data_IF_030158672901
#
_entry.id   IF_030158672901
#
_cell.length_a   1.000
_cell.length_b   1.000
_cell.length_c   1.000
_cell.angle_alpha   90.00
_cell.angle_beta   90.00
_cell.angle_gamma   90.00
#
_symmetry.space_group_name_H-M   'P 1'
#
loop_
_entity.id
_entity.type
_entity.pdbx_description
1 polymer ?
#
# COMPACT_ATOMS: atom_id res chain seq x y z
N UNK A 1 -4.31 -1.44 -1.06
CA UNK A 1 -3.71 -2.03 -2.25
C UNK A 1 -5.39 -2.59 -2.99
N UNK A 2 -4.75 -4.02 -2.86
CA UNK A 2 -6.10 -4.88 -3.41
C UNK A 2 -7.55 -4.26 -2.91
N UNK A 3 -7.83 -4.02 -1.92
CA UNK A 3 -9.42 -3.88 -1.43
C UNK A 3 -9.91 -2.64 -2.14
N UNK A 4 -9.26 -1.83 -2.61
CA UNK A 4 -9.30 -0.38 -3.04
C UNK A 4 -9.35 -0.33 -5.08
N UNK A 5 -8.75 -1.70 -5.23
CA UNK A 5 -8.36 -2.02 -6.60
C UNK A 5 -9.59 -3.05 -7.48
N UNK A 6 -10.26 -3.72 -6.31
CA UNK A 6 -11.66 -4.67 -6.90
C UNK A 6 -12.41 -4.10 -7.27
N UNK A 7 -12.20 -2.80 -7.47
CA UNK A 7 -13.79 -2.50 -8.34
C UNK A 7 -13.18 -1.81 -9.51
N UNK A 8 -13.05 -2.32 -10.39
CA UNK A 8 -13.09 -1.67 -11.73
C UNK A 8 -12.40 -0.38 -12.65
N UNK A 9 -10.98 -0.65 -12.21
CA UNK A 9 -9.95 0.00 -12.96
C UNK A 9 -10.19 0.23 -14.42
N UNK A 10 -11.55 0.46 -14.81
CA UNK A 10 -11.10 0.90 -16.49
C UNK A 10 -11.98 2.46 -17.05
N UNK A 11 -10.99 3.51 -16.87
CA UNK A 11 -11.41 4.49 -17.68
C UNK A 11 -11.11 5.46 -16.00
N UNK A 12 -10.23 6.37 -16.83
CA UNK A 12 -10.15 7.18 -15.22
C UNK A 12 -10.75 8.21 -15.15
N UNK A 13 -11.70 8.38 -13.98
CA UNK A 13 -12.02 9.72 -12.69
C UNK A 13 -12.15 9.09 -11.54
N UNK A 14 -12.29 10.30 -10.53
CA UNK A 14 -12.71 10.74 -9.62
C UNK A 14 -12.35 9.82 -8.46
N UNK A 15 -11.87 10.24 -7.48
CA UNK A 15 -11.81 9.74 -5.87
C UNK A 15 -12.94 9.75 -5.30
N UNK A 16 -13.28 9.12 -4.56
CA UNK A 16 -15.10 9.37 -4.27
C UNK A 16 -14.84 10.00 -2.77
N UNK A 17 -15.68 11.38 -3.20
CA UNK A 17 -15.50 12.15 -2.06
C UNK A 17 -16.45 12.02 -0.74
N UNK A 18 -17.14 10.90 -0.73
CA UNK A 18 -17.63 9.87 0.40
C UNK A 18 -17.53 8.45 0.30
N UNK A 19 -17.33 8.02 1.46
CA UNK A 19 -16.99 6.53 1.60
C UNK A 19 -17.69 6.23 3.12
N UNK A 20 -18.52 5.08 3.02
CA UNK A 20 -18.62 4.58 4.30
C UNK A 20 -18.01 3.27 4.58
N UNK A 21 -17.89 3.29 5.89
CA UNK A 21 -16.84 1.69 6.43
C UNK A 21 -17.78 1.56 7.58
N UNK A 22 -18.03 -0.02 7.50
CA UNK A 22 -18.40 -0.48 8.86
C UNK A 22 -17.26 -1.69 9.28
N UNK A 23 -17.37 -1.58 10.34
CA UNK A 23 -16.10 -2.02 11.22
C UNK A 23 -15.39 -1.66 11.06
N UNK A 24 -14.78 -0.85 12.38
CA UNK A 24 -13.48 0.03 12.77
C UNK A 24 -12.01 -1.23 13.21
N UNK A 25 -12.37 -2.02 12.90
CA UNK A 25 -10.83 -3.19 13.24
C UNK A 25 -9.94 -3.07 12.52
N UNK A 26 -8.58 -3.36 12.56
CA UNK A 26 -7.39 -3.07 11.83
C UNK A 26 -7.71 -2.90 10.62
N UNK A 27 -8.42 -4.12 9.74
CA UNK A 27 -8.90 -3.81 8.38
C UNK A 27 -9.65 -2.78 8.34
N UNK A 28 -10.68 -2.09 8.97
CA UNK A 28 -11.30 -0.65 8.67
C UNK A 28 -10.56 0.42 9.06
N UNK A 29 -9.37 0.43 10.39
CA UNK A 29 -8.73 1.69 9.79
C UNK A 29 -7.17 1.72 9.10
N UNK A 30 -7.17 0.59 8.28
CA UNK A 30 -6.43 0.52 7.25
C UNK A 30 -7.19 1.59 6.33
N UNK A 31 -8.42 0.93 5.49
CA UNK A 31 -9.14 1.24 5.02
C UNK A 31 -9.62 2.94 4.42
N UNK A 32 -9.95 3.27 6.23
CA UNK A 32 -9.84 4.67 6.04
C UNK A 32 -8.44 5.40 5.84
N UNK A 33 -7.15 5.22 6.30
CA UNK A 33 -6.07 5.32 6.42
C UNK A 33 -5.92 5.61 4.96
N UNK A 34 -5.85 4.48 4.19
CA UNK A 34 -5.84 4.50 2.79
C UNK A 34 -6.38 5.51 1.80
N UNK A 35 -7.38 5.05 2.21
CA UNK A 35 -8.29 6.09 1.21
C UNK A 35 -8.24 7.54 1.27
N UNK A 36 -7.77 8.21 2.72
CA UNK A 36 -7.77 9.59 3.38
C UNK A 36 -6.15 9.72 2.14
N UNK A 37 -5.22 8.92 2.33
CA UNK A 37 -3.75 8.91 1.40
C UNK A 37 -4.25 9.20 0.00
N UNK A 38 -5.22 8.13 -0.56
CA UNK A 38 -5.59 8.99 -1.93
C UNK A 38 -5.78 9.65 -2.13
N UNK A 39 -6.69 10.21 -1.19
CA UNK A 39 -7.65 11.46 -1.28
C UNK A 39 -6.06 12.14 -2.05
N UNK A 40 -5.76 12.67 -0.92
CA UNK A 40 -4.31 13.92 -1.15
C UNK A 40 -3.69 13.74 -2.52
N UNK A 41 -3.09 12.41 -2.68
CA UNK A 41 -2.39 11.86 -3.60
C UNK A 41 -3.38 13.09 -5.08
N UNK A 42 -4.31 12.71 -4.93
CA UNK A 42 -5.26 13.25 -6.11
C UNK A 42 -5.69 14.51 -6.12
N UNK A 43 -6.06 15.10 -4.66
CA UNK A 43 -6.73 16.62 -4.90
C UNK A 43 -5.61 17.36 -3.80
N UNK A 44 -4.78 17.49 -4.23
CA UNK A 44 -3.20 18.48 -3.62
C UNK A 44 -3.68 20.01 -3.99
N UNK A 45 -4.77 20.22 -4.55
CA UNK A 45 -5.37 21.65 -5.23
C UNK A 45 -6.01 22.18 -4.73
N UNK A 46 -6.81 21.17 -4.19
CA UNK A 46 -8.57 21.51 -3.69
C UNK A 46 -8.71 21.52 -2.18
N UNK A 47 -9.42 22.42 -1.60
CA UNK A 47 -10.07 22.82 -0.89
C UNK A 47 -10.61 21.49 0.27
N UNK A 48 -11.36 20.73 -0.23
CA UNK A 48 -12.34 19.74 -0.33
C UNK A 48 -11.79 18.20 0.94
N UNK A 49 -12.69 18.31 1.78
CA UNK A 49 -12.45 17.38 2.64
C UNK A 49 -12.73 16.13 2.28
N UNK A 50 -12.48 14.73 2.09
CA UNK A 50 -13.00 13.58 2.09
C UNK A 50 -14.26 13.13 3.28
N UNK A 51 -14.97 12.68 3.09
CA UNK A 51 -16.63 12.42 4.21
C UNK A 51 -16.24 11.22 4.28
N UNK A 52 -15.86 10.64 6.00
CA UNK A 52 -15.93 9.05 5.60
C UNK A 52 -16.81 9.10 6.73
N UNK A 53 -17.88 8.01 6.74
CA UNK A 53 -18.38 7.83 7.90
C UNK A 53 -18.27 6.35 8.09
N UNK A 54 -18.40 6.42 9.69
CA UNK A 54 -17.65 4.73 9.98
C UNK A 54 -18.62 4.50 11.02
N UNK A 55 -19.41 3.12 10.54
CA UNK A 55 -20.07 2.33 11.90
C UNK A 55 -19.64 1.55 12.12
N UNK A 56 -19.42 1.50 13.55
CA UNK A 56 -19.06 0.35 14.52
C UNK A 56 -19.92 0.37 15.68
N UNK A 57 -19.78 -0.47 16.52
CA UNK A 57 -20.18 -0.31 18.10
C UNK A 57 -19.61 0.69 18.81
N UNK A 58 -18.52 0.47 18.61
CA UNK A 58 -17.42 1.75 19.80
C UNK A 58 -17.10 2.86 18.68
N UNK A 59 -17.65 3.27 17.73
CA UNK A 59 -17.66 3.87 16.35
C UNK A 59 -16.74 5.20 17.14
N UNK A 60 -17.50 6.04 18.14
CA UNK A 60 -17.00 7.29 18.64
C UNK A 60 -15.36 7.06 19.43
N UNK A 61 -15.24 5.91 20.23
CA UNK A 61 -13.93 6.07 20.79
C UNK A 61 -13.12 5.47 19.38
N UNK A 62 -12.98 4.70 18.67
CA UNK A 62 -12.33 4.41 17.84
C UNK A 62 -11.66 5.55 16.27
N UNK A 63 -12.62 6.34 16.35
CA UNK A 63 -12.59 7.40 15.83
C UNK A 63 -11.86 8.72 16.41
N UNK A 64 -11.80 8.84 17.55
CA UNK A 64 -11.13 9.78 18.46
C UNK A 64 -9.97 9.42 18.90
N UNK A 65 -9.62 7.83 18.81
CA UNK A 65 -8.37 7.32 18.88
C UNK A 65 -7.51 7.37 17.27
N UNK A 66 -8.60 7.28 16.56
CA UNK A 66 -7.64 8.05 15.35
C UNK A 66 -7.48 9.26 15.03
N UNK A 67 -7.85 10.10 15.47
CA UNK A 67 -7.58 11.55 15.13
C UNK A 67 -6.44 11.70 16.23
N UNK A 68 -6.37 10.99 17.20
CA UNK A 68 -5.50 11.01 18.81
C UNK A 68 -3.97 10.84 18.01
N UNK A 69 -4.20 9.34 17.51
CA UNK A 69 -3.00 8.64 16.56
C UNK A 69 -2.00 9.81 15.24
N UNK A 70 -3.13 9.99 14.65
CA UNK A 70 -2.79 11.20 13.26
C UNK A 70 -3.61 12.18 13.28
N UNK A 71 -2.72 13.58 13.94
CA UNK A 71 -3.49 14.85 14.37
C UNK A 71 -3.73 15.70 12.81
N UNK A 72 -3.55 15.00 12.38
CA UNK A 72 -3.39 15.74 10.89
C UNK A 72 -4.87 15.48 10.41
N UNK A 73 -5.31 14.29 10.66
CA UNK A 73 -6.39 14.13 9.69
C UNK A 73 -7.76 14.99 9.38
N UNK A 74 -8.01 15.97 10.39
CA UNK A 74 -8.84 16.77 10.63
C UNK A 74 -8.77 18.20 9.52
N UNK A 75 -7.48 17.87 8.93
CA UNK A 75 -7.11 18.94 7.72
C UNK A 75 -7.61 18.14 6.33
N UNK A 76 -7.64 17.40 6.51
CA UNK A 76 -7.83 16.09 4.85
C UNK A 76 -9.59 15.58 4.67
N UNK A 77 -9.63 15.19 6.32
CA UNK A 77 -11.37 14.35 6.01
C UNK A 77 -11.84 14.64 7.42
N UNK A 78 -12.86 14.83 6.85
CA UNK A 78 -14.13 14.94 8.27
C UNK A 78 -14.96 13.31 8.50
N UNK A 79 -14.07 12.86 9.54
CA UNK A 79 -14.57 11.32 9.87
C UNK A 79 -16.14 11.57 10.81
N UNK A 80 -17.17 11.04 10.61
CA UNK A 80 -18.68 11.24 10.72
C UNK A 80 -18.66 9.98 11.87
N UNK A 81 -18.68 9.51 13.13
CA UNK A 81 -18.66 8.37 13.83
C UNK A 81 -20.14 8.09 13.88
N UNK A 82 -21.16 6.81 13.41
CA UNK A 82 -22.03 6.22 13.94
C UNK A 82 -21.84 4.74 14.56
N UNK A 83 -22.37 4.92 16.14
CA UNK A 83 -21.96 3.94 17.13
C UNK A 83 -23.48 3.89 17.00
N UNK A 84 -23.60 2.12 16.04
CA UNK A 84 -24.34 1.11 15.97
C UNK A 84 -23.79 -0.01 15.54
N UNK A 85 -24.69 -1.43 15.96
CA UNK A 85 -24.60 -2.13 15.58
C UNK A 85 -25.27 -2.80 14.28
N UNK A 86 -24.59 -3.66 13.37
CA UNK A 86 -25.24 -4.27 12.05
C UNK A 86 -26.69 -4.44 11.75
N UNK A 87 -26.64 -5.40 13.43
CA UNK A 87 -28.28 -6.02 13.44
C UNK A 87 -29.43 -4.95 13.72
N UNK A 88 -28.67 -4.00 14.48
CA UNK A 88 -29.82 -3.07 15.08
C UNK A 88 -30.56 -2.41 14.28
N UNK A 89 -31.70 -2.05 14.42
CA UNK A 89 -33.06 -1.60 13.72
C UNK A 89 -32.63 -0.25 12.85
N UNK A 90 -31.60 0.88 13.70
CA UNK A 90 -31.33 2.06 12.88
C UNK A 90 -30.23 1.53 12.13
N UNK A 91 -29.33 0.57 11.42
CA UNK A 91 -28.77 -0.02 10.59
C UNK A 91 -29.62 -0.53 9.17
N UNK A 92 -30.62 -1.26 9.99
CA UNK A 92 -31.34 -1.73 9.06
C UNK A 92 -32.29 -0.66 8.04
N UNK A 93 -32.83 0.05 8.50
CA UNK A 93 -33.49 1.30 8.30
C UNK A 93 -32.55 1.82 7.27
N UNK A 94 -31.10 2.05 7.76
CA UNK A 94 -30.06 2.59 6.79
C UNK A 94 -29.94 4.00 6.15
N UNK A 95 -31.33 4.62 7.47
CA UNK A 95 -30.80 6.33 6.90
C UNK A 95 -29.85 7.06 6.91
N UNK A 96 -28.83 6.59 7.35
CA UNK A 96 -27.63 7.34 7.27
C UNK A 96 -26.74 7.34 5.78
N UNK A 97 -27.58 6.20 4.76
CA UNK A 97 -27.24 6.54 3.59
C UNK A 97 -28.02 7.82 2.70
N UNK A 98 -29.07 8.60 3.49
CA UNK A 98 -29.59 9.68 2.81
C UNK A 98 -29.09 11.10 3.59
N UNK A 99 -28.52 11.68 2.94
CA UNK A 99 -27.73 12.49 3.22
C UNK A 99 -29.11 13.61 3.13
N UNK A 100 -29.58 14.45 4.30
CA UNK A 100 -30.20 16.02 4.35
C UNK A 100 -30.09 16.59 2.85
N UNK A 101 -28.79 16.68 2.59
CA UNK A 101 -28.50 17.72 1.40
C UNK A 101 -28.04 17.25 -0.41
N UNK A 102 -27.86 17.31 -0.72
CA UNK A 102 -28.38 16.74 -2.70
C UNK A 102 -26.78 16.49 -3.27
N UNK A 103 -25.64 16.63 -1.94
CA UNK A 103 -24.56 16.57 -2.52
C UNK A 103 -23.76 16.01 -1.97
N UNK A 104 -23.96 15.09 -0.76
CA UNK A 104 -23.26 14.10 0.21
C UNK A 104 -23.28 12.47 0.00
N UNK A 105 -23.92 12.00 -1.27
CA UNK A 105 -24.46 10.73 -1.17
C UNK A 105 -23.20 9.66 -0.81
N UNK A 106 -23.09 8.61 -0.56
CA UNK A 106 -22.26 7.69 0.11
C UNK A 106 -21.90 6.88 -1.73
N UNK A 107 -20.82 7.32 -1.94
CA UNK A 107 -20.34 6.61 -3.12
C UNK A 107 -19.15 5.34 -3.21
N UNK A 108 -18.98 4.67 -2.60
CA UNK A 108 -18.36 3.31 -1.89
C UNK A 108 -18.40 3.07 -0.22
N UNK A 109 -19.04 1.72 0.00
CA UNK A 109 -19.27 1.32 1.13
C UNK A 109 -17.86 0.43 1.55
N UNK A 110 -17.73 -0.23 2.57
CA UNK A 110 -16.76 -1.02 2.75
C UNK A 110 -17.06 -1.67 4.09
N UNK A 111 -17.42 -3.16 4.30
CA UNK A 111 -17.71 -3.83 5.37
C UNK A 111 -16.70 -4.59 5.81
N UNK A 112 -16.02 -4.38 6.70
CA UNK A 112 -14.56 -4.82 7.24
C UNK A 112 -14.87 -5.21 9.04
N UNK A 113 -15.81 -6.19 8.91
CA UNK A 113 -16.13 -6.81 10.02
C UNK A 113 -15.30 -8.66 9.69
N UNK A 114 -15.03 -8.84 10.70
CA UNK A 114 -13.74 -10.04 11.37
C UNK A 114 -14.92 -11.62 11.30
N UNK A 115 -15.88 -11.09 10.91
CA UNK A 115 -17.34 -12.44 10.92
C UNK A 115 -17.91 -12.18 9.73
N UNK A 116 -17.43 -13.20 9.03
CA UNK A 116 -17.76 -13.45 7.56
C UNK A 116 -19.22 -13.48 7.06
N UNK A 117 -20.28 -14.29 8.03
CA UNK A 117 -21.50 -14.32 8.00
C UNK A 117 -22.22 -12.75 8.32
N UNK A 118 -21.89 -12.20 9.24
CA UNK A 118 -22.10 -10.73 9.88
C UNK A 118 -21.92 -9.32 8.89
N UNK A 119 -20.51 -10.08 8.34
CA UNK A 119 -20.29 -8.60 6.49
C UNK A 119 -21.13 -9.21 5.61
N UNK A 120 -21.43 -10.48 5.76
CA UNK A 120 -22.44 -10.60 4.14
C UNK A 120 -23.90 -10.01 4.68
N UNK A 121 -23.84 -10.32 6.00
CA UNK A 121 -25.30 -9.84 6.12
C UNK A 121 -25.58 -8.51 6.10
N UNK A 122 -24.19 -7.66 6.59
CA UNK A 122 -24.37 -6.02 6.62
C UNK A 122 -24.62 -5.56 5.27
N UNK A 123 -23.75 -6.27 4.57
CA UNK A 123 -23.69 -5.88 2.82
C UNK A 123 -24.74 -5.69 2.14
N UNK A 124 -25.42 -7.32 1.66
CA UNK A 124 -26.61 -7.52 1.74
C UNK A 124 -27.62 -6.45 2.01
N UNK A 125 -28.05 -6.39 3.37
CA UNK A 125 -29.15 -5.39 3.86
C UNK A 125 -28.59 -4.17 3.17
N UNK A 126 -27.76 -3.65 3.12
CA UNK A 126 -27.57 -2.08 2.55
C UNK A 126 -27.87 -2.56 1.16
N UNK A 127 -27.57 -3.33 0.32
CA UNK A 127 -27.70 -3.39 -0.90
C UNK A 127 -29.55 -3.59 -1.31
N UNK A 128 -30.43 -4.22 -0.56
CA UNK A 128 -31.23 -3.69 -0.46
C UNK A 128 -32.13 -2.64 -0.28
N UNK A 129 -31.46 -1.75 0.57
CA UNK A 129 -32.49 -0.18 0.67
C UNK A 129 -31.69 0.86 -0.84
N UNK A 130 -30.51 0.55 -1.14
CA UNK A 130 -29.67 1.05 -2.05
C UNK A 130 -30.22 0.54 -3.23
N UNK A 131 -31.72 0.07 -3.84
CA UNK A 131 -31.74 -0.52 -5.02
C UNK A 131 -32.36 0.54 -6.09
N UNK A 132 -32.00 1.58 -5.83
CA UNK A 132 -31.54 3.16 -6.89
C UNK A 132 -30.38 3.62 -7.01
N UNK A 133 -29.57 3.68 -6.24
CA UNK A 133 -28.12 3.70 -6.22
C UNK A 133 -27.15 2.35 -6.77
N UNK A 134 -26.21 3.13 -7.57
CA UNK A 134 -25.26 2.32 -7.99
C UNK A 134 -24.02 2.09 -7.22
N UNK A 135 -24.08 2.27 -5.66
CA UNK A 135 -22.86 2.20 -4.69
C UNK A 135 -22.47 0.70 -4.68
N UNK A 136 -20.74 1.02 -5.18
CA UNK A 136 -20.14 -0.38 -5.08
C UNK A 136 -20.06 -0.57 -3.39
N UNK A 137 -20.33 -2.07 -2.96
CA UNK A 137 -19.98 -2.55 -1.62
C UNK A 137 -18.69 -3.76 -1.71
N UNK A 138 -17.63 -3.41 -0.79
CA UNK A 138 -16.81 -4.10 -0.77
C UNK A 138 -16.99 -5.07 0.63
N UNK A 139 -16.75 -6.53 0.61
CA UNK A 139 -16.99 -7.10 1.58
C UNK A 139 -15.64 -8.00 2.16
N UNK A 140 -14.91 -7.53 3.19
CA UNK A 140 -13.94 -8.52 3.93
C UNK A 140 -14.47 -9.71 3.87
N UNK A 141 -14.14 -10.88 3.80
CA UNK A 141 -14.34 -12.45 3.76
C UNK A 141 -12.72 -12.97 3.86
N UNK A 142 -12.77 -13.97 5.77
CA UNK A 142 -11.62 -14.62 5.65
C UNK A 142 -11.35 -15.68 4.94
N UNK A 143 -12.03 -16.36 4.66
CA UNK A 143 -12.07 -17.51 3.05
C UNK A 143 -12.41 -17.31 1.80
N UNK A 144 -12.06 -17.64 1.13
CA UNK A 144 -12.71 -18.15 -0.11
C UNK A 144 -13.97 -19.05 -0.16
N UNK A 145 -14.63 -19.01 0.92
CA UNK A 145 -15.88 -19.59 0.91
C UNK A 145 -16.61 -19.65 -0.24
N UNK A 146 -17.41 -20.52 -0.76
CA UNK A 146 -18.12 -20.70 -1.82
C UNK A 146 -19.01 -19.66 -2.43
N UNK A 147 -19.30 -19.16 -1.52
CA UNK A 147 -20.17 -17.60 -1.50
C UNK A 147 -19.37 -16.71 -2.12
N UNK A 148 -17.90 -16.22 -2.14
CA UNK A 148 -17.00 -15.58 -2.65
C UNK A 148 -16.76 -15.86 -3.80
N UNK A 149 -16.98 -17.16 -4.73
CA UNK A 149 -16.91 -18.03 -5.85
C UNK A 149 -18.57 -17.56 -6.90
N UNK A 150 -19.73 -17.51 -5.91
CA UNK A 150 -20.45 -17.08 -6.43
C UNK A 150 -20.70 -15.40 -6.98
N UNK A 151 -19.62 -14.86 -6.14
CA UNK A 151 -19.95 -13.34 -6.42
C UNK A 151 -18.63 -13.29 -7.34
N UNK A 152 -17.46 -13.60 -7.65
CA UNK A 152 -16.02 -13.39 -7.99
C UNK A 152 -16.07 -14.71 -8.93
N UNK A 153 -16.73 -14.83 -10.35
CA UNK A 153 -16.00 -14.98 -11.77
C UNK A 153 -16.08 -14.37 -13.12
N UNK A 154 -15.52 -13.81 -13.62
CA UNK A 154 -15.39 -12.60 -14.44
C UNK A 154 -16.76 -12.98 -15.53
N UNK A 155 -17.15 -13.83 -15.98
CA UNK A 155 -17.92 -13.91 -17.00
C UNK A 155 -19.23 -14.63 -16.71
N UNK A 156 -19.86 -14.67 -15.79
CA UNK A 156 -21.14 -15.02 -15.21
C UNK A 156 -21.89 -14.16 -14.52
N UNK A 157 -21.67 -12.54 -15.07
CA UNK A 157 -21.76 -11.68 -14.29
C UNK A 157 -23.42 -11.27 -14.55
N UNK A 158 -24.79 -11.74 -14.93
CA UNK A 158 -25.88 -11.71 -15.28
C UNK A 158 -27.25 -11.67 -13.94
N UNK A 159 -27.15 -11.11 -13.59
CA UNK A 159 -27.81 -10.78 -12.05
C UNK A 159 -28.03 -9.87 -11.28
N UNK A 160 -29.05 -9.84 -9.97
CA UNK A 160 -28.82 -8.26 -9.63
C UNK A 160 -27.80 -7.55 -8.13
N UNK A 161 -26.28 -8.42 -8.24
CA UNK A 161 -25.43 -8.66 -7.24
C UNK A 161 -24.31 -8.03 -8.48
N UNK A 162 -24.09 -7.01 -8.98
CA UNK A 162 -23.14 -6.52 -9.86
C UNK A 162 -22.48 -5.54 -8.77
N UNK A 163 -22.96 -4.51 -8.02
CA UNK A 163 -22.22 -4.21 -6.80
C UNK A 163 -21.59 -4.50 -6.06
N UNK A 164 -21.64 -6.08 -5.78
CA UNK A 164 -21.15 -6.79 -4.40
C UNK A 164 -19.59 -7.11 -4.65
N UNK A 165 -18.54 -6.72 -4.24
CA UNK A 165 -17.26 -7.48 -4.59
C UNK A 165 -16.87 -8.16 -3.06
N UNK A 166 -16.53 -9.46 -3.07
CA UNK A 166 -15.93 -9.96 -1.96
C UNK A 166 -14.11 -9.64 -2.39
N UNK A 167 -13.86 -9.64 -0.93
CA UNK A 167 -12.30 -9.71 -0.48
C UNK A 167 -11.92 -10.64 -0.05
N UNK A 168 -10.93 -11.82 -0.11
CA UNK A 168 -10.35 -12.88 0.58
C UNK A 168 -9.34 -12.05 1.16
N UNK A 169 -8.89 -12.05 2.84
CA UNK A 169 -7.95 -12.29 3.61
C UNK A 169 -7.27 -12.93 3.88
N UNK A 170 -6.38 -13.36 3.13
CA UNK A 170 -5.61 -14.75 3.42
C UNK A 170 -5.03 -15.03 4.92
N UNK A 171 -5.83 -15.58 5.32
CA UNK A 171 -5.09 -16.24 7.02
C UNK A 171 -3.75 -16.53 6.47
N UNK A 172 -2.70 -15.05 7.06
CA UNK A 172 -1.66 -15.41 7.64
C UNK A 172 -1.42 -15.27 9.10
N UNK A 173 -1.21 -16.22 9.16
CA UNK A 173 -0.86 -16.70 11.02
C UNK A 173 -0.01 -15.95 11.29
N UNK A 174 0.31 -14.82 12.66
CA UNK A 174 0.93 -14.09 13.00
C UNK A 174 1.64 -14.51 13.41
N UNK A 175 3.62 -15.03 13.28
CA UNK A 175 4.62 -14.54 14.11
C UNK A 175 4.99 -13.48 13.56
N UNK A 176 6.29 -12.75 14.23
CA UNK A 176 7.21 -11.53 13.91
C UNK A 176 7.69 -11.52 12.73
N UNK A 177 8.50 -12.86 12.79
CA UNK A 177 9.64 -13.62 11.21
C UNK A 177 8.54 -13.22 10.37
N UNK A 178 6.69 -13.76 10.20
CA UNK A 178 6.17 -14.19 9.02
C UNK A 178 5.61 -12.94 8.54
N UNK A 179 5.59 -11.62 9.51
CA UNK A 179 5.20 -10.28 9.44
C UNK A 179 6.46 -9.39 8.26
N UNK A 180 7.54 -10.04 8.13
CA UNK A 180 8.90 -9.39 8.06
C UNK A 180 8.73 -10.06 6.38
N UNK A 181 8.74 -11.46 6.53
CA UNK A 181 8.32 -11.98 5.06
C UNK A 181 7.57 -11.27 3.72
N UNK A 182 6.35 -10.89 4.51
CA UNK A 182 5.24 -9.89 3.64
C UNK A 182 5.31 -9.04 3.17
N UNK A 183 6.30 -7.94 4.37
CA UNK A 183 6.41 -6.66 4.34
C UNK A 183 7.10 -6.68 3.33
N UNK A 184 8.03 -7.73 2.88
CA UNK A 184 9.86 -6.75 2.43
C UNK A 184 8.90 -7.27 1.04
N UNK A 185 8.10 -8.54 0.71
CA UNK A 185 7.24 -8.26 -0.71
C UNK A 185 7.40 -7.16 -1.15
N UNK A 186 6.14 -6.58 -0.25
CA UNK A 186 5.56 -5.07 -0.44
C UNK A 186 6.08 -4.23 -0.77
N UNK A 187 7.52 -3.91 0.06
CA UNK A 187 8.53 -3.06 0.08
C UNK A 187 9.29 -3.17 -1.27
N UNK A 188 9.86 -4.47 -1.46
CA UNK A 188 10.82 -5.06 -3.00
C UNK A 188 9.78 -4.78 -4.37
N UNK A 189 8.59 -4.83 -3.93
CA UNK A 189 7.28 -4.50 -5.11
C UNK A 189 7.48 -3.24 -5.16
N UNK A 190 7.29 -2.08 -4.04
CA UNK A 190 7.48 -0.72 -3.95
C UNK A 190 8.66 -0.14 -4.42
N UNK A 191 10.00 -0.67 -3.99
CA UNK A 191 11.44 -0.24 -3.87
C UNK A 191 11.56 -0.31 -5.63
N UNK A 192 10.87 -1.56 -6.34
CA UNK A 192 10.97 -1.54 -7.61
C UNK A 192 9.98 -0.83 -8.84
N UNK A 193 8.77 -0.78 -8.10
CA UNK A 193 8.61 0.13 -9.05
C UNK A 193 8.91 2.11 -8.52
N UNK A 194 9.68 2.23 -7.73
CA UNK A 194 9.94 3.34 -7.27
C UNK A 194 11.22 3.86 -8.86
N UNK A 195 12.07 2.39 -8.60
CA UNK A 195 13.18 2.11 -9.65
C UNK A 195 12.91 2.52 -11.36
N UNK A 196 11.85 2.03 -11.44
CA UNK A 196 11.01 2.38 -12.79
C UNK A 196 10.45 3.36 -13.15
N UNK A 197 9.89 4.28 -11.76
CA UNK A 197 9.79 5.68 -12.09
C UNK A 197 10.74 6.80 -12.59
N UNK A 198 11.95 6.13 -11.76
CA UNK A 198 13.05 7.49 -12.02
C UNK A 198 13.82 7.47 -13.32
N UNK A 199 13.76 5.61 -13.99
CA UNK A 199 14.12 5.88 -14.78
C UNK A 199 13.26 5.50 -16.44
N UNK A 200 12.25 5.72 -16.42
CA UNK A 200 11.39 6.61 -16.97
C UNK A 200 11.30 8.26 -17.25
N UNK A 201 11.87 8.76 -16.28
CA UNK A 201 12.32 10.56 -16.15
C UNK A 201 13.12 10.34 -16.76
N UNK A 202 14.31 9.25 -16.66
CA UNK A 202 15.88 9.86 -17.39
C UNK A 202 15.42 9.62 -18.83
N UNK A 203 15.31 10.64 -19.85
CA UNK A 203 14.84 10.36 -21.63
C UNK A 203 16.46 9.52 -22.40
N UNK A 204 17.20 9.09 -21.13
CA UNK A 204 18.53 7.94 -22.15
C UNK A 204 17.91 6.78 -22.24
N UNK A 205 18.63 6.39 -23.72
CA UNK A 205 17.83 5.07 -24.45
C UNK A 205 19.18 3.84 -23.54
N UNK A 206 17.84 3.94 -22.54
CA UNK A 206 18.07 1.90 -21.90
C UNK A 206 17.57 1.07 -22.30
N UNK A 207 17.88 0.96 -23.87
CA UNK A 207 17.35 -0.23 -24.84
C UNK A 207 17.96 -1.74 -24.08
N UNK A 208 17.10 -2.34 -23.65
CA UNK A 208 17.03 -3.91 -23.39
C UNK A 208 17.81 -4.16 -21.67
N UNK A 209 17.70 -3.33 -20.79
CA UNK A 209 17.47 -4.22 -19.48
C UNK A 209 15.90 -4.99 -19.04
N UNK A 210 16.63 -6.04 -18.72
CA UNK A 210 15.30 -7.28 -18.67
C UNK A 210 15.27 -6.62 -17.21
N UNK A 211 14.96 -5.70 -16.25
CA UNK A 211 14.78 -5.04 -15.03
C UNK A 211 13.34 -3.90 -15.26
N UNK A 212 13.42 -3.41 -16.41
CA UNK A 212 12.83 -2.24 -17.05
C UNK A 212 11.41 -3.15 -17.68
N UNK A 213 10.86 -4.09 -16.40
CA UNK A 213 9.61 -5.01 -17.00
C UNK A 213 8.60 -4.46 -15.09
N UNK A 214 7.35 -4.56 -15.16
CA UNK A 214 6.44 -4.91 -14.22
C UNK A 214 7.08 -6.16 -13.56
N UNK A 215 6.96 -5.60 -12.38
CA UNK A 215 6.75 -6.51 -10.87
C UNK A 215 7.01 -8.23 -11.22
N UNK A 216 5.66 -8.17 -11.93
CA UNK A 216 5.27 -9.56 -12.32
C UNK A 216 5.74 -10.35 -13.27
N UNK A 217 6.78 -9.70 -13.97
CA UNK A 217 7.49 -10.15 -14.99
C UNK A 217 9.26 -9.92 -14.97
N UNK A 218 9.36 -9.30 -13.80
CA UNK A 218 10.45 -9.48 -13.51
C UNK A 218 11.34 -10.94 -13.34
N UNK A 219 12.05 -11.24 -13.79
CA UNK A 219 12.60 -12.42 -13.13
C UNK A 219 13.31 -13.16 -12.05
N UNK A 220 12.80 -14.50 -11.65
CA UNK A 220 12.79 -14.64 -10.03
C UNK A 220 13.74 -14.21 -9.23
N UNK A 221 14.49 -14.32 -10.31
CA UNK A 221 16.75 -13.93 -9.55
C UNK A 221 16.44 -12.26 -9.26
N UNK A 222 15.54 -11.67 -10.05
CA UNK A 222 16.21 -9.88 -9.73
C UNK A 222 14.67 -9.58 -8.60
N UNK A 223 13.60 -10.34 -8.26
CA UNK A 223 12.84 -10.57 -7.36
C UNK A 223 13.43 -10.80 -6.15
N UNK A 224 14.41 -12.08 -6.11
CA UNK A 224 14.52 -12.36 -5.10
C UNK A 224 16.37 -11.31 -4.48
N UNK A 225 16.46 -10.72 -5.59
CA UNK A 225 17.86 -9.63 -5.52
C UNK A 225 16.98 -8.50 -4.64
N UNK A 226 15.41 -7.93 -5.09
CA UNK A 226 14.68 -7.06 -4.04
C UNK A 226 14.35 -7.55 -2.71
N UNK A 227 13.75 -8.68 -2.77
CA UNK A 227 13.39 -8.99 -1.50
C UNK A 227 14.25 -9.02 -0.55
N UNK A 228 15.69 -9.64 -0.60
CA UNK A 228 16.47 -9.68 0.40
C UNK A 228 17.52 -8.32 0.16
N UNK A 229 17.10 -6.94 -0.24
CA UNK A 229 17.60 -5.83 -0.32
C UNK A 229 16.71 -5.03 0.60
N UNK A 230 14.93 -5.41 0.43
CA UNK A 230 14.21 -4.82 1.27
C UNK A 230 14.28 -5.54 2.45
N UNK A 231 14.81 -6.78 2.82
CA UNK A 231 15.30 -7.39 4.20
C UNK A 231 16.14 -6.67 5.18
N UNK A 232 17.53 -5.86 4.15
CA UNK A 232 18.27 -5.01 4.84
C UNK A 232 18.47 -3.66 4.99
N UNK A 233 17.39 -3.07 4.64
CA UNK A 233 16.96 -1.60 4.66
C UNK A 233 17.23 -1.11 6.11
N UNK A 234 16.62 -2.10 6.73
CA UNK A 234 16.37 -1.76 8.41
C UNK A 234 18.06 -1.50 8.86
N UNK A 235 19.13 -2.59 8.41
CA UNK A 235 20.19 -2.36 8.64
C UNK A 235 20.77 -1.29 7.93
N UNK A 236 20.74 -0.83 6.97
CA UNK A 236 21.56 -0.01 5.85
C UNK A 236 21.44 1.53 6.88
N UNK A 237 19.69 1.74 6.94
CA UNK A 237 19.67 2.63 7.74
C UNK A 237 20.37 3.02 9.33
N UNK A 238 20.22 2.23 10.19
CA UNK A 238 20.84 1.84 11.16
C UNK A 238 22.37 2.22 11.41
N UNK A 239 22.92 2.44 10.13
CA UNK A 239 24.50 2.62 9.98
C UNK A 239 24.34 4.24 10.36
N UNK A 240 23.04 5.41 10.00
CA UNK A 240 23.29 6.29 10.46
C UNK A 240 22.18 6.97 11.31
N UNK A 241 22.00 5.73 12.56
CA UNK A 241 21.07 5.92 13.38
C UNK A 241 19.61 6.64 13.35
N UNK A 242 19.04 5.83 11.88
CA UNK A 242 17.92 5.83 11.73
C UNK A 242 17.26 4.38 11.43
N UNK A 243 15.86 4.41 11.52
CA UNK A 243 14.70 3.31 11.84
C UNK A 243 13.72 3.28 10.95
N UNK A 244 13.04 2.44 10.98
CA UNK A 244 12.01 2.13 10.22
C UNK A 244 10.90 2.16 11.47
N UNK A 245 9.85 3.17 11.38
CA UNK A 245 8.74 3.03 12.31
C UNK A 245 7.85 3.33 11.65
N UNK A 246 6.24 2.21 12.64
CA UNK A 246 5.07 2.38 11.84
C UNK A 246 4.45 3.94 10.63
N UNK A 247 4.36 4.46 9.85
CA UNK A 247 3.93 5.66 9.83
C UNK A 247 2.88 6.26 10.67
N UNK A 248 2.96 7.16 10.99
CA UNK A 248 2.05 8.22 11.81
C UNK A 248 1.92 9.63 11.22
N UNK A 249 3.01 10.18 10.79
CA UNK A 249 3.31 11.33 9.78
C UNK A 249 3.09 11.12 8.58
N UNK A 250 2.06 11.42 7.77
CA UNK A 250 2.08 11.36 6.18
C UNK A 250 3.14 12.37 5.34
N UNK A 251 3.49 12.93 6.13
CA UNK A 251 5.12 13.80 5.27
C UNK A 251 5.72 13.09 5.37
N UNK A 252 6.07 11.69 5.95
CA UNK A 252 7.45 10.62 6.52
C UNK A 252 7.95 10.78 4.72
N UNK A 253 7.54 10.40 4.16
CA UNK A 253 8.21 10.37 2.17
C UNK A 253 8.76 11.88 2.15
N UNK A 254 8.73 12.66 2.27
CA UNK A 254 9.27 13.85 2.23
C UNK A 254 11.04 14.18 2.92
N UNK A 255 11.39 12.96 4.02
CA UNK A 255 12.34 13.20 4.10
C UNK A 255 13.51 13.13 3.59
N UNK A 256 14.54 14.26 3.92
CA UNK A 256 15.75 13.88 3.03
C UNK A 256 16.56 14.07 4.25
N UNK A 257 17.84 12.95 3.44
CA UNK A 257 18.88 12.39 4.27
C UNK A 257 19.94 13.22 3.39
N UNK A 258 21.07 13.49 4.65
CA UNK A 258 21.62 14.62 4.29
C UNK A 258 22.91 13.77 3.20
N UNK A 259 23.81 14.47 2.57
CA UNK A 259 24.66 13.89 1.59
C UNK A 259 25.58 12.56 2.34
N UNK A 260 26.16 13.37 3.58
CA UNK A 260 27.00 12.41 4.05
C UNK A 260 26.30 10.41 4.13
N UNK A 261 24.57 11.72 4.99
CA UNK A 261 24.09 10.00 4.80
C UNK A 261 23.65 9.12 3.75
N UNK A 262 23.30 9.65 2.72
CA UNK A 262 23.58 8.83 1.24
C UNK A 262 24.61 8.32 1.11
N UNK A 263 25.87 9.05 1.08
CA UNK A 263 27.22 8.62 1.09
C UNK A 263 26.97 7.33 1.70
N UNK A 264 27.11 7.23 3.22
CA UNK A 264 27.29 6.30 4.03
C UNK A 264 26.76 5.12 3.98
N UNK A 265 25.19 4.91 3.60
CA UNK A 265 24.12 3.90 3.23
C UNK A 265 24.50 3.65 1.69
N UNK A 266 24.86 4.53 1.01
CA UNK A 266 24.99 3.65 -0.64
C UNK A 266 26.56 2.92 -0.78
N UNK A 267 27.57 3.03 0.04
CA UNK A 267 28.32 2.50 0.26
C UNK A 267 28.17 0.93 0.98
N UNK A 268 27.37 1.07 2.10
CA UNK A 268 27.28 0.10 2.68
C UNK A 268 26.55 -0.90 1.87
N UNK A 269 25.25 -0.36 1.21
CA UNK A 269 24.58 -0.86 0.53
C UNK A 269 25.53 -1.87 -1.15
N UNK A 270 26.43 -1.29 -1.34
CA UNK A 270 27.18 -2.04 -2.29
C UNK A 270 28.21 -2.67 -1.94
N UNK A 271 28.81 -2.64 -0.75
CA UNK A 271 29.21 -3.43 -0.01
C UNK A 271 28.67 -4.52 0.24
N UNK A 272 27.15 -4.66 0.57
CA UNK A 272 26.68 -6.16 1.06
C UNK A 272 26.55 -6.38 0.04
N UNK A 273 25.70 -5.80 -1.29
CA UNK A 273 25.62 -6.79 -2.74
C UNK A 273 27.02 -7.05 -3.47
N UNK A 274 28.08 -6.28 -2.95
CA UNK A 274 29.35 -7.34 -3.13
C UNK A 274 29.44 -8.54 -2.77
N UNK A 275 29.43 -8.67 -1.24
CA UNK A 275 29.41 -9.65 -0.34
C UNK A 275 28.46 -10.68 -1.09
N UNK A 276 27.11 -10.16 -1.18
CA UNK A 276 26.42 -11.79 -1.58
C UNK A 276 26.41 -12.29 -2.59
N UNK A 277 27.21 -11.31 -3.75
CA UNK A 277 27.62 -11.62 -5.48
C UNK A 277 28.68 -12.57 -5.33
N UNK A 278 29.72 -12.61 -4.52
CA UNK A 278 31.11 -13.48 -3.99
C UNK A 278 30.45 -14.21 -3.41
N UNK A 279 29.59 -14.72 -2.85
CA UNK A 279 28.98 -15.79 -1.94
C UNK A 279 28.16 -16.78 -2.94
N UNK A 280 27.71 -15.90 -3.92
CA UNK A 280 26.91 -16.38 -5.14
C UNK A 280 27.88 -17.02 -6.43
N UNK A 281 29.40 -16.76 -5.84
CA UNK A 281 30.10 -17.29 -6.82
C UNK A 281 30.12 -16.26 -7.96
N UNK A 282 29.86 -15.19 -7.80
CA UNK A 282 30.54 -14.05 -8.93
C UNK A 282 32.11 -13.66 -8.97
N UNK A 283 32.94 -13.31 -9.40
CA UNK A 283 34.18 -12.59 -10.16
C UNK A 283 34.43 -11.30 -10.20
N UNK A 284 34.96 -10.54 -9.77
CA UNK A 284 35.57 -9.25 -10.73
C UNK A 284 36.01 -9.66 -11.96
N UNK A 285 35.53 -8.71 -13.13
CA UNK A 285 36.34 -9.09 -14.50
C UNK A 285 35.73 -7.67 -15.11
N UNK A 286 36.60 -7.19 -16.34
CA UNK A 286 36.65 -5.72 -16.67
C UNK A 286 34.92 -5.99 -18.11
N UNK A 287 34.71 -6.72 -18.08
CA UNK A 287 33.17 -6.77 -18.46
C UNK A 287 32.27 -7.42 -18.48
N UNK A 288 31.50 -7.37 -18.08
CA UNK A 288 29.86 -8.07 -17.37
C UNK A 288 29.46 -9.27 -17.99
N UNK A 289 29.89 -10.49 -17.37
CA UNK A 289 29.17 -11.34 -17.75
C UNK A 289 28.62 -12.62 -17.20
N UNK A 290 27.23 -12.76 -17.53
CA UNK A 290 26.23 -13.45 -16.68
C UNK A 290 26.41 -14.48 -16.36
N UNK A 291 26.70 -15.59 -17.29
CA UNK A 291 26.61 -16.66 -17.55
C UNK A 291 28.27 -17.30 -17.05
N UNK A 292 28.97 -16.59 -16.68
CA UNK A 292 30.12 -16.78 -16.63
C UNK A 292 30.30 -16.08 -14.94
N UNK A 293 29.21 -15.83 -14.43
CA UNK A 293 29.00 -14.95 -13.28
C UNK A 293 30.57 -13.89 -12.97
N UNK A 294 30.36 -13.31 -13.91
CA UNK A 294 31.63 -12.06 -14.10
C UNK A 294 31.14 -10.42 -14.02
N UNK A 295 31.57 -9.57 -12.64
CA UNK A 295 30.96 -8.17 -13.17
C UNK A 295 31.98 -7.01 -12.82
N UNK A 296 31.83 -5.79 -13.47
CA UNK A 296 32.66 -5.33 -13.38
C UNK A 296 32.71 -4.55 -11.95
N UNK A 297 31.30 -4.05 -11.15
CA UNK A 297 31.49 -3.54 -9.92
C UNK A 297 31.42 -4.32 -8.72
N UNK A 298 32.46 -5.33 -8.69
CA UNK A 298 32.81 -6.09 -7.80
C UNK A 298 34.32 -5.55 -7.13
N UNK A 299 34.29 -4.68 -7.19
CA UNK A 299 35.63 -3.03 -6.68
C UNK A 299 34.97 -2.67 -5.51
N UNK A 300 35.66 -2.40 -4.71
CA UNK A 300 35.54 -1.41 -3.51
C UNK A 300 34.69 -0.38 -3.44
N UNK A 301 34.25 0.39 -2.97
CA UNK A 301 33.30 1.49 -2.82
C UNK A 301 33.87 3.02 -3.54
N UNK A 302 35.25 3.30 -2.94
CA UNK A 302 36.38 4.03 -3.99
C UNK A 302 36.58 4.17 -5.25
N UNK A 303 36.68 2.76 -5.64
CA UNK A 303 37.03 2.38 -7.30
C UNK A 303 35.90 1.74 -7.84
N UNK A 304 34.54 2.38 -7.13
CA UNK A 304 33.30 2.04 -8.28
C UNK A 304 33.10 3.09 -9.50
N UNK A 305 32.86 2.90 -10.45
CA UNK A 305 32.56 4.27 -11.19
C UNK A 305 31.43 5.04 -10.74
N UNK A 306 31.67 6.34 -11.02
CA UNK A 306 30.61 7.45 -10.65
C UNK A 306 29.19 7.10 -11.01
N UNK A 307 29.15 6.99 -12.02
CA UNK A 307 27.64 6.55 -12.81
C UNK A 307 26.86 5.34 -11.92
N UNK A 308 27.46 4.48 -11.57
CA UNK A 308 27.25 2.74 -10.49
C UNK A 308 26.75 3.92 -9.20
N UNK A 309 27.82 4.54 -8.34
CA UNK A 309 27.63 5.24 -7.23
C UNK A 309 26.24 6.09 -7.31
N UNK A 310 26.23 6.41 -8.76
CA UNK A 310 25.13 7.69 -8.42
C UNK A 310 23.43 6.79 -8.55
N UNK A 311 23.56 5.80 -8.83
CA UNK A 311 23.17 4.61 -8.61
C UNK A 311 22.45 4.33 -7.46
N UNK A 312 23.22 3.44 -6.48
CA UNK A 312 23.31 3.56 -4.94
C UNK A 312 22.72 4.74 -4.36
N UNK A 313 23.53 6.19 -4.81
CA UNK A 313 22.37 7.16 -4.15
C UNK A 313 21.15 7.97 -4.38
N UNK A 314 20.40 7.32 -5.84
CA UNK A 314 19.47 7.63 -5.82
C UNK A 314 18.42 6.54 -5.02
N UNK A 315 19.25 5.37 -4.93
CA UNK A 315 18.22 3.95 -4.10
C UNK A 315 18.24 5.01 -2.77
N UNK A 316 18.81 5.14 -2.27
CA UNK A 316 18.88 5.45 -0.96
C UNK A 316 17.92 7.05 -0.83
N UNK A 317 18.38 8.31 -1.44
CA UNK A 317 17.22 8.95 -1.71
C UNK A 317 15.57 8.70 -1.89
N UNK A 318 15.84 7.24 -2.59
CA UNK A 318 13.99 7.23 -2.63
C UNK A 318 13.71 6.32 -1.97
N UNK A 319 13.94 6.01 -0.99
CA UNK A 319 14.00 4.78 0.27
C UNK A 319 12.58 5.73 1.23
N UNK A 320 12.52 6.88 1.42
CA UNK A 320 11.81 7.42 2.40
C UNK A 320 10.49 7.17 1.61
N UNK A 321 10.40 7.22 0.45
CA UNK A 321 9.34 7.79 -0.28
C UNK A 321 8.58 5.95 -0.46
N UNK A 322 9.59 5.67 -0.70
CA UNK A 322 9.17 3.61 -0.88
C UNK A 322 8.40 3.30 0.27
N UNK A 323 9.21 3.57 1.59
CA UNK A 323 8.82 3.28 2.52
C UNK A 323 7.23 3.75 3.22
N UNK A 324 7.13 5.13 2.85
CA UNK A 324 6.14 5.75 3.16
C UNK A 324 4.87 5.26 1.72
N UNK A 325 5.03 4.77 0.87
CA UNK A 325 4.71 3.95 -0.30
C UNK A 325 3.93 2.72 0.74
N UNK A 326 4.75 1.94 1.30
CA UNK A 326 4.60 0.48 2.10
C UNK A 326 3.88 1.01 3.54
N UNK A 327 3.81 2.14 3.61
CA UNK A 327 3.19 2.53 5.30
C UNK A 327 3.98 2.47 6.45
N UNK A 328 5.13 2.67 6.39
CA UNK A 328 6.36 2.74 6.97
C UNK A 328 6.64 4.06 7.21
N UNK A 329 7.46 4.72 8.01
CA UNK A 329 8.02 6.15 8.26
C UNK A 329 9.68 5.63 8.64
N UNK A 330 10.56 6.91 8.19
CA UNK A 330 12.11 6.61 9.38
C UNK A 330 12.11 7.40 10.15
N UNK A 331 12.62 6.84 11.65
CA UNK A 331 13.09 7.51 12.70
C UNK A 331 14.65 7.61 12.73
N UNK A 332 14.73 8.95 13.21
CA UNK A 332 16.18 9.27 13.99
C UNK A 332 16.19 8.96 15.39
N UNK A 333 17.41 8.51 15.71
CA UNK A 333 17.24 8.50 17.59
C UNK A 333 18.77 8.17 17.33
#
# INVERSE_FOLDING_TARGET
RLILQSVGDRGGQVTPSHILVIGMGKLGESVVLHAIKQWRENNLSKNDRLQITVIDRDAQLKAESLCVRFPQLDQVCNIVPLQMEVNSPDYLRAEFLRSPSEHNDVERVYVCLDDDSLGLHAGLSLLQQMKTHKVPVVIRMVEDTGLATLLGDGDARQGKFKELHAFGLLNQTCTADLLLGGTHEVLARELHSVYLSEQTLDNGIAEQSEALVPWEQLPERLKESNRVQAANIGKTLAETGCSIAQMRDWEAGELDFSPQEVEVMSSKEHERWCRQRKQAGWIYGPERDADKKINPDLVEWDELPEDEKEKNRRFVRGLPRSLARAGFQIERY
#
